data_IF_143701862896
#
_entry.id   IF_143701862896
#
_cell.length_a   1.000
_cell.length_b   1.000
_cell.length_c   1.000
_cell.angle_alpha   90.00
_cell.angle_beta   90.00
_cell.angle_gamma   90.00
#
_symmetry.space_group_name_H-M   'P 1'
#
loop_
_entity.id
_entity.type
_entity.pdbx_description
1 polymer ?
#
# COMPACT_ATOMS: atom_id res chain seq x y z
N UNK A 1 54.54 -3.87 -8.80
CA UNK A 1 54.62 -5.39 -8.66
C UNK A 1 52.88 -5.50 -8.57
N UNK A 2 52.32 -5.81 -9.76
CA UNK A 2 50.88 -5.91 -10.16
C UNK A 2 50.63 -7.49 -10.20
N UNK A 3 49.84 -7.58 -8.86
CA UNK A 3 49.07 -9.14 -8.74
C UNK A 3 48.16 -9.09 -9.49
N UNK A 4 48.50 -9.62 -10.86
CA UNK A 4 47.46 -10.07 -11.64
C UNK A 4 47.35 -11.66 -11.74
N UNK A 5 46.72 -12.06 -10.27
CA UNK A 5 46.37 -13.47 -9.99
C UNK A 5 44.90 -14.24 -10.88
N UNK A 6 45.01 -14.87 -11.84
CA UNK A 6 44.25 -15.17 -12.62
C UNK A 6 43.12 -15.68 -11.84
N UNK A 7 41.83 -15.01 -11.87
CA UNK A 7 40.36 -15.60 -11.04
C UNK A 7 40.46 -17.23 -11.44
N UNK A 8 39.93 -17.65 -10.35
CA UNK A 8 39.67 -18.88 -10.88
C UNK A 8 38.47 -19.32 -10.49
N UNK A 9 38.02 -20.45 -11.53
CA UNK A 9 36.95 -21.39 -12.30
C UNK A 9 35.70 -21.01 -10.33
N UNK A 10 36.95 -21.86 -9.29
CA UNK A 10 36.45 -21.79 -8.00
C UNK A 10 35.87 -20.80 -7.28
N UNK A 11 36.45 -20.00 -7.97
CA UNK A 11 36.28 -17.99 -7.26
C UNK A 11 35.05 -17.43 -7.73
N UNK A 12 34.88 -17.95 -9.10
CA UNK A 12 33.78 -17.69 -9.99
C UNK A 12 32.21 -18.46 -9.64
N UNK A 13 32.42 -19.79 -9.19
CA UNK A 13 31.34 -20.33 -8.28
C UNK A 13 30.72 -19.88 -7.06
N UNK A 14 31.84 -19.66 -6.39
CA UNK A 14 31.57 -18.72 -4.89
C UNK A 14 30.61 -17.32 -4.67
N UNK A 15 30.51 -16.98 -6.30
CA UNK A 15 29.91 -15.51 -6.14
C UNK A 15 28.52 -15.86 -6.71
N UNK A 16 28.18 -16.82 -7.09
CA UNK A 16 26.60 -17.79 -7.63
C UNK A 16 26.16 -17.98 -6.25
N UNK A 17 26.73 -18.47 -5.22
CA UNK A 17 25.99 -19.07 -4.07
C UNK A 17 25.10 -17.62 -3.37
N UNK A 18 25.72 -16.87 -3.61
CA UNK A 18 25.22 -15.16 -2.85
C UNK A 18 24.87 -13.66 -4.03
N UNK A 19 24.88 -14.59 -5.44
CA UNK A 19 24.65 -13.84 -6.34
C UNK A 19 23.24 -12.80 -6.14
N UNK A 20 22.82 -12.07 -5.40
CA UNK A 20 21.57 -11.05 -5.63
C UNK A 20 21.42 -10.17 -6.81
N UNK A 21 20.40 -10.02 -7.81
CA UNK A 21 20.53 -9.50 -9.08
C UNK A 21 20.41 -8.03 -7.98
N UNK A 22 20.59 -6.88 -8.99
CA UNK A 22 19.69 -5.45 -8.93
C UNK A 22 18.09 -5.40 -8.32
N UNK A 23 17.67 -5.90 -9.21
CA UNK A 23 16.60 -6.17 -9.45
C UNK A 23 15.71 -6.93 -8.93
N UNK A 24 16.18 -8.19 -7.79
CA UNK A 24 15.88 -8.43 -6.92
C UNK A 24 15.55 -7.74 -5.31
N UNK A 25 16.75 -7.16 -5.18
CA UNK A 25 17.27 -5.88 -3.98
C UNK A 25 15.79 -5.18 -4.24
N UNK A 26 16.18 -4.55 -5.54
CA UNK A 26 14.92 -2.76 -5.83
C UNK A 26 14.20 -3.47 -5.24
N UNK A 27 13.21 -4.36 -5.75
CA UNK A 27 11.79 -5.10 -5.47
C UNK A 27 11.79 -5.47 -4.14
N UNK A 28 12.64 -5.70 -3.82
CA UNK A 28 12.49 -6.25 -1.94
C UNK A 28 12.82 -5.35 -1.33
N UNK A 29 13.65 -4.66 -1.17
CA UNK A 29 13.36 -3.11 -0.78
C UNK A 29 12.07 -1.99 -0.98
N UNK A 30 11.22 -2.12 -2.04
CA UNK A 30 10.56 -1.75 -2.24
C UNK A 30 10.70 -0.30 -2.63
N UNK A 31 12.21 0.27 -3.51
CA UNK A 31 12.26 1.53 -3.67
C UNK A 31 11.72 2.67 -4.63
N UNK A 32 10.84 1.66 -5.30
CA UNK A 32 10.23 2.67 -6.32
C UNK A 32 8.33 2.54 -5.84
N UNK A 33 8.17 1.50 -4.66
CA UNK A 33 6.62 2.14 -4.38
C UNK A 33 6.12 2.81 -3.61
N UNK A 34 5.05 3.68 -3.42
CA UNK A 34 4.64 4.19 -3.40
C UNK A 34 4.31 4.68 -1.71
N UNK A 35 4.46 5.21 -0.95
CA UNK A 35 3.52 5.18 0.42
C UNK A 35 1.92 5.21 -0.24
N UNK A 36 1.47 4.15 0.52
CA UNK A 36 0.04 3.38 1.25
C UNK A 36 -0.66 4.58 1.01
N UNK A 37 -0.66 5.43 1.50
CA UNK A 37 -1.74 6.91 1.55
C UNK A 37 -1.85 7.44 0.20
N UNK A 38 -0.86 7.65 -0.82
CA UNK A 38 -0.25 8.01 -1.36
C UNK A 38 -0.95 7.41 -2.80
N UNK A 39 -0.89 5.52 -2.81
CA UNK A 39 -2.14 4.87 -3.75
C UNK A 39 -3.38 4.96 -3.04
N UNK A 40 -3.87 5.12 -1.82
CA UNK A 40 -5.00 5.02 -1.89
C UNK A 40 -5.80 6.33 -1.87
N UNK A 41 -5.18 7.79 -1.88
CA UNK A 41 -5.12 8.99 -2.74
C UNK A 41 -5.43 8.89 -4.12
N UNK A 42 -4.80 8.28 -4.70
CA UNK A 42 -4.57 7.86 -6.31
C UNK A 42 -5.91 7.03 -6.41
N UNK A 43 -6.27 5.96 -6.08
CA UNK A 43 -7.01 5.31 -6.08
C UNK A 43 -8.52 5.64 -6.04
N UNK A 44 -8.52 7.18 -5.25
CA UNK A 44 -9.83 7.64 -4.84
C UNK A 44 -10.14 8.57 -6.08
N UNK A 45 -9.29 8.82 -6.49
CA UNK A 45 -8.70 10.05 -7.78
C UNK A 45 -8.64 11.59 -7.47
N UNK A 46 -7.77 11.54 -6.08
CA UNK A 46 -7.19 12.71 -5.48
C UNK A 46 -6.06 13.37 -5.89
N UNK A 47 -5.36 12.42 -6.72
CA UNK A 47 -4.50 12.30 -7.66
C UNK A 47 -3.97 12.50 -8.93
N UNK A 48 -3.16 13.74 -9.53
CA UNK A 48 -3.41 14.32 -10.68
C UNK A 48 -1.91 14.57 -11.51
N UNK A 49 -1.86 14.67 -12.92
CA UNK A 49 -0.52 14.69 -13.75
C UNK A 49 0.05 13.75 -13.21
N UNK A 50 1.58 13.82 -13.68
CA UNK A 50 2.97 13.11 -13.86
C UNK A 50 2.57 12.39 -12.54
N UNK A 51 2.03 12.23 -11.48
CA UNK A 51 2.28 11.47 -9.99
C UNK A 51 0.98 10.25 -10.32
N UNK A 52 -0.16 10.75 -10.95
CA UNK A 52 -1.11 9.74 -11.45
C UNK A 52 -0.11 9.26 -11.97
N UNK A 53 0.53 9.45 -13.36
CA UNK A 53 0.41 8.92 -14.45
C UNK A 53 1.94 7.64 -13.68
N UNK A 54 2.83 8.03 -13.12
CA UNK A 54 4.04 7.01 -12.43
C UNK A 54 2.79 6.20 -11.75
N UNK A 55 2.02 6.24 -10.73
CA UNK A 55 1.29 5.49 -10.21
C UNK A 55 0.59 3.92 -11.12
N UNK A 56 -0.31 5.02 -12.51
CA UNK A 56 -0.88 4.13 -13.33
C UNK A 56 0.28 3.20 -13.96
N UNK A 57 1.45 3.40 -13.93
CA UNK A 57 2.27 2.34 -14.84
C UNK A 57 3.08 1.69 -13.61
N UNK A 58 3.09 2.08 -12.35
CA UNK A 58 3.61 1.10 -11.52
C UNK A 58 2.45 -0.29 -10.95
N UNK A 59 1.14 0.34 -10.67
CA UNK A 59 0.15 -1.21 -10.96
C UNK A 59 0.01 -1.73 -11.92
N UNK A 60 0.15 -1.10 -13.61
CA UNK A 60 -0.85 -1.56 -14.68
C UNK A 60 0.38 -2.11 -15.23
N UNK A 61 1.51 -1.57 -15.83
CA UNK A 61 2.50 -2.10 -16.50
C UNK A 61 3.33 -3.07 -15.73
N UNK A 62 4.21 -2.16 -14.49
CA UNK A 62 5.25 -2.93 -14.02
C UNK A 62 4.45 -4.20 -12.86
N UNK A 63 3.20 -3.61 -12.61
CA UNK A 63 2.32 -4.87 -12.10
C UNK A 63 3.20 -5.31 -10.67
N UNK A 64 3.57 -4.22 -9.90
CA UNK A 64 4.17 -4.70 -8.58
C UNK A 64 3.37 -5.16 -7.71
N UNK A 65 3.82 -6.37 -7.36
CA UNK A 65 2.80 -7.68 -6.28
C UNK A 65 2.27 -6.41 -4.72
N UNK A 66 3.34 -5.87 -3.94
CA UNK A 66 2.99 -5.45 -2.70
C UNK A 66 1.95 -4.29 -3.53
N UNK A 67 1.99 -3.48 -4.57
CA UNK A 67 1.05 -2.30 -4.85
C UNK A 67 -0.41 -2.90 -4.82
N UNK A 68 -0.40 -4.12 -5.48
CA UNK A 68 -1.63 -4.66 -5.83
C UNK A 68 -2.25 -5.20 -4.68
N UNK A 69 -1.01 -5.63 -3.85
CA UNK A 69 -2.31 -6.17 -2.16
C UNK A 69 -2.77 -5.02 -1.89
N UNK A 70 -2.20 -4.28 -1.56
CA UNK A 70 -2.56 -2.93 -0.93
C UNK A 70 -3.87 -2.52 -1.92
N UNK A 71 -3.91 -2.56 -3.21
CA UNK A 71 -5.24 -2.00 -3.63
C UNK A 71 -6.71 -3.20 -3.51
N UNK A 72 -5.73 -4.60 -3.12
CA UNK A 72 -7.14 -5.82 -2.35
C UNK A 72 -7.31 -5.38 -1.59
N UNK A 73 -6.68 -4.85 -0.44
CA UNK A 73 -6.69 -4.63 0.86
C UNK A 73 -7.77 -3.25 1.34
N UNK A 74 -7.52 -2.10 -0.15
CA UNK A 74 -8.12 -1.04 -0.02
C UNK A 74 -9.96 -1.72 -0.26
N UNK A 75 -10.25 -2.66 -1.13
CA UNK A 75 -11.08 -3.33 -1.71
C UNK A 75 -12.09 -4.06 -0.82
N UNK A 76 -11.49 -4.65 0.27
CA UNK A 76 -12.06 -5.08 1.85
C UNK A 76 -12.27 -4.40 2.52
N UNK A 77 -11.12 -2.94 2.93
CA UNK A 77 -12.06 -2.20 3.43
C UNK A 77 -13.29 -1.52 2.94
N UNK A 78 -13.11 -1.46 1.78
CA UNK A 78 -14.54 -0.59 1.54
C UNK A 78 -15.32 -1.37 1.44
N UNK A 79 -15.74 -2.58 1.15
CA UNK A 79 -16.42 -4.03 1.34
C UNK A 79 -17.15 -3.88 3.07
N UNK A 80 -16.28 -3.92 3.81
CA UNK A 80 -16.58 -3.78 5.02
C UNK A 80 -16.87 -2.89 5.21
N UNK A 81 -16.67 -1.66 5.13
CA UNK A 81 -17.55 -0.01 5.26
C UNK A 81 -18.75 -0.41 4.99
N UNK A 82 -19.28 -0.85 4.03
CA UNK A 82 -20.80 -0.99 3.50
C UNK A 82 -21.26 -1.90 3.95
N UNK A 83 -20.70 -2.52 5.70
CA UNK A 83 -21.77 -3.78 6.10
C UNK A 83 -22.44 -3.04 7.20
N UNK A 84 -24.03 -3.74 6.87
CA UNK A 84 -25.12 -3.38 7.35
C UNK A 84 -24.95 -3.21 9.49
N UNK A 85 -23.32 -3.93 9.70
CA UNK A 85 -22.92 -3.73 10.82
C UNK A 85 -22.64 -2.25 10.81
N UNK A 86 -22.41 -0.70 10.21
CA UNK A 86 -21.85 0.07 10.70
C UNK A 86 -23.13 0.78 10.36
N UNK A 87 -24.13 0.80 9.42
CA UNK A 87 -25.48 1.62 9.78
C UNK A 87 -25.97 1.55 11.01
N UNK A 88 -26.07 -0.04 11.56
CA UNK A 88 -26.81 -0.51 12.77
C UNK A 88 -26.07 0.61 13.61
N UNK A 89 -24.29 0.58 13.36
CA UNK A 89 -23.41 1.13 14.83
C UNK A 89 -23.91 2.84 14.78
N UNK A 90 -23.96 2.97 13.85
CA UNK A 90 -24.32 5.10 13.22
C UNK A 90 -26.04 4.89 13.94
N UNK A 91 -26.95 4.46 13.92
CA UNK A 91 -28.02 4.46 14.60
C UNK A 91 -28.18 4.61 15.59
N UNK A 92 -27.50 3.25 16.65
CA UNK A 92 -27.22 3.61 17.99
C UNK A 92 -26.79 4.59 18.65
N UNK A 93 -25.53 5.18 17.97
CA UNK A 93 -25.21 6.57 18.46
C UNK A 93 -25.65 7.47 17.86
N UNK A 94 -26.70 7.65 17.00
CA UNK A 94 -27.49 8.96 16.62
C UNK A 94 -28.53 9.10 17.86
N UNK A 95 -29.25 7.62 18.02
CA UNK A 95 -30.05 7.35 19.25
C UNK A 95 -30.02 7.92 20.36
N UNK A 96 -28.67 7.44 20.92
CA UNK A 96 -28.03 8.14 22.16
C UNK A 96 -27.92 9.47 22.10
N UNK A 97 -26.91 10.13 21.30
CA UNK A 97 -27.02 11.65 20.85
C UNK A 97 -28.32 12.12 21.57
N UNK A 98 -29.18 11.76 20.11
CA UNK A 98 -30.42 12.38 20.38
C UNK A 98 -31.33 12.21 21.58
N UNK A 99 -30.96 11.28 22.34
CA UNK A 99 -31.59 11.02 23.98
C UNK A 99 -30.94 11.78 24.78
N UNK A 100 -29.73 12.45 24.86
CA UNK A 100 -28.50 13.11 25.56
C UNK A 100 -29.41 14.47 25.15
N UNK A 101 -29.37 14.95 23.77
CA UNK A 101 -30.04 16.31 23.48
C UNK A 101 -31.45 16.24 24.13
N UNK A 102 -32.38 15.62 23.43
CA UNK A 102 -33.44 15.69 24.56
C UNK A 102 -34.11 15.94 25.89
N UNK A 103 -33.28 14.98 26.49
CA UNK A 103 -33.18 15.33 28.24
C UNK A 103 -33.13 17.03 28.60
N UNK A 104 -31.73 17.20 27.66
CA UNK A 104 -31.17 18.70 27.98
C UNK A 104 -32.55 19.86 27.50
N UNK A 105 -33.26 19.50 26.63
CA UNK A 105 -34.42 20.39 26.05
C UNK A 105 -35.73 20.43 27.12
N UNK A 106 -35.77 19.79 27.44
CA UNK A 106 -36.99 19.28 28.95
C UNK A 106 -36.47 20.03 30.31
N UNK A 107 -35.17 20.18 30.51
CA UNK A 107 -35.00 20.96 31.94
C UNK A 107 -34.76 22.28 31.26
N UNK A 108 -34.88 23.06 30.43
CA UNK A 108 -35.14 24.50 30.21
C UNK A 108 -36.60 25.11 30.13
#
# INVERSE_FOLDING_TARGET
MSDDAPVTDQDRDRVEVYAMTVGEVWREARVSCPHRDLLRAWREGGIKGGAAEYLDFHVSQAQCPYCQANLDDFDRDDAAATSQDLEGLRDRLLSSTMSILREKQKDD
#
